data_IF_000811718972
#
_entry.id   IF_000811718972
#
_cell.length_a   1.000
_cell.length_b   1.000
_cell.length_c   1.000
_cell.angle_alpha   90.00
_cell.angle_beta   90.00
_cell.angle_gamma   90.00
#
_symmetry.space_group_name_H-M   'P 1'
#
loop_
_entity.id
_entity.type
_entity.pdbx_description
1 polymer ?
#
# COMPACT_ATOMS: atom_id res chain seq x y z
N UNK A 1 13.69 22.62 -2.26
CA UNK A 1 13.70 21.21 -2.34
C UNK A 1 12.73 20.54 -3.32
N UNK A 2 12.64 19.86 -4.13
CA UNK A 2 11.35 18.77 -4.89
C UNK A 2 11.25 17.49 -4.59
N UNK A 3 10.51 17.39 -3.52
CA UNK A 3 10.00 15.89 -3.03
C UNK A 3 10.49 14.94 -3.93
N UNK A 4 9.62 14.78 -5.47
CA UNK A 4 9.56 13.83 -6.57
C UNK A 4 10.86 13.47 -6.97
N UNK A 5 12.00 14.83 -6.76
CA UNK A 5 13.14 14.67 -7.79
C UNK A 5 14.07 13.97 -6.57
N UNK A 6 14.18 13.71 -5.21
CA UNK A 6 14.81 12.90 -4.24
C UNK A 6 15.26 11.46 -5.00
N UNK A 7 16.39 11.18 -5.47
CA UNK A 7 16.79 9.81 -5.24
C UNK A 7 16.05 8.95 -4.88
N UNK A 8 15.98 9.09 -3.28
CA UNK A 8 15.52 8.24 -2.74
C UNK A 8 13.57 7.80 -2.55
N UNK A 9 13.04 8.38 -3.20
CA UNK A 9 11.85 8.37 -3.55
C UNK A 9 11.69 8.50 -4.34
N UNK A 10 12.47 8.58 -5.93
CA UNK A 10 12.19 7.82 -7.12
C UNK A 10 12.56 6.31 -6.59
N UNK A 11 13.60 5.97 -5.78
CA UNK A 11 13.75 4.19 -5.48
C UNK A 11 12.59 3.64 -4.67
N UNK A 12 11.82 4.90 -3.77
CA UNK A 12 10.60 4.00 -2.91
C UNK A 12 9.04 3.74 -3.93
N UNK A 13 9.46 4.65 -5.04
CA UNK A 13 8.15 4.73 -6.13
C UNK A 13 8.32 3.75 -7.07
N UNK A 14 9.15 3.72 -7.69
CA UNK A 14 9.96 2.07 -8.42
C UNK A 14 9.68 0.71 -7.19
N UNK A 15 10.15 0.56 -6.19
CA UNK A 15 9.85 -0.24 -5.47
C UNK A 15 8.48 -0.58 -5.28
N UNK A 16 7.43 0.81 -4.96
CA UNK A 16 6.20 0.00 -4.49
C UNK A 16 5.36 -0.22 -6.03
N UNK A 17 5.91 0.20 -6.91
CA UNK A 17 5.54 -0.23 -8.61
C UNK A 17 6.10 -1.58 -9.11
N UNK A 18 7.31 -2.17 -8.72
CA UNK A 18 7.44 -3.14 -9.17
C UNK A 18 6.87 -4.52 -7.97
N UNK A 19 6.63 -4.07 -6.93
CA UNK A 19 6.19 -5.28 -5.67
C UNK A 19 4.48 -4.66 -6.11
N UNK A 20 3.32 -3.69 -6.11
CA UNK A 20 2.47 -3.69 -7.41
C UNK A 20 2.14 -4.88 -8.35
N UNK A 21 3.54 -4.53 -9.29
CA UNK A 21 3.11 -5.36 -10.37
C UNK A 21 3.39 -7.03 -10.35
N UNK A 22 4.00 -7.59 -9.31
CA UNK A 22 4.19 -8.74 -9.07
C UNK A 22 2.77 -9.25 -8.23
N UNK A 23 2.54 -8.49 -7.44
CA UNK A 23 1.00 -8.96 -6.65
C UNK A 23 0.54 -9.13 -7.84
N UNK A 24 -0.23 -8.20 -8.99
CA UNK A 24 -1.31 -8.14 -9.79
C UNK A 24 -1.13 -9.18 -10.54
N UNK A 25 0.30 -9.08 -11.04
CA UNK A 25 0.72 -10.39 -12.04
C UNK A 25 0.13 -11.89 -11.37
N UNK A 26 -0.21 -12.11 -10.22
CA UNK A 26 -0.58 -13.64 -9.58
C UNK A 26 -1.97 -13.38 -8.98
N UNK A 27 -2.84 -11.78 -8.92
CA UNK A 27 -3.84 -12.24 -8.40
C UNK A 27 -5.10 -12.56 -9.12
N UNK A 28 -4.90 -12.96 -10.17
CA UNK A 28 -5.74 -14.12 -10.94
C UNK A 28 -6.24 -15.56 -10.83
N UNK A 29 -4.37 -15.76 -10.27
CA UNK A 29 -4.18 -17.46 -9.70
C UNK A 29 -4.71 -17.70 -8.55
N UNK A 30 -4.76 -16.54 -7.83
CA UNK A 30 -4.63 -16.73 -5.87
C UNK A 30 -6.37 -18.03 -5.83
N UNK A 31 -7.40 -18.11 -6.52
CA UNK A 31 -8.13 -19.02 -6.41
C UNK A 31 -7.47 -20.53 -6.27
N UNK A 32 -6.67 -20.68 -7.06
CA UNK A 32 -6.15 -21.72 -7.45
C UNK A 32 -5.06 -22.19 -6.78
N UNK A 33 -4.61 -21.27 -6.26
CA UNK A 33 -2.87 -21.36 -5.27
C UNK A 33 -3.29 -22.58 -3.99
N UNK A 34 -2.45 -23.08 -3.63
CA UNK A 34 -2.03 -23.99 -2.66
C UNK A 34 -2.38 -22.97 -1.15
N UNK A 35 -2.44 -22.87 0.03
CA UNK A 35 -2.86 -22.69 1.17
C UNK A 35 -1.03 -21.89 1.23
N UNK A 36 -0.30 -22.11 1.33
CA UNK A 36 1.08 -21.35 1.21
C UNK A 36 1.33 -20.39 0.84
N UNK A 37 1.17 -20.65 -0.73
CA UNK A 37 1.52 -19.29 -1.98
C UNK A 37 0.09 -18.28 -2.01
N UNK A 38 -1.30 -18.88 -1.53
CA UNK A 38 -2.14 -17.65 -0.77
C UNK A 38 -1.50 -17.34 0.72
N UNK A 39 -0.79 -17.07 1.26
CA UNK A 39 -0.67 -17.00 2.36
C UNK A 39 0.85 -15.52 1.85
N UNK A 40 1.89 -16.11 1.17
CA UNK A 40 2.81 -15.54 0.44
C UNK A 40 2.21 -14.47 -0.23
N UNK A 41 0.96 -14.40 -0.84
CA UNK A 41 0.32 -13.45 -1.77
C UNK A 41 -0.21 -12.19 -0.83
N UNK A 42 -0.52 -13.07 0.52
CA UNK A 42 -1.21 -12.14 1.08
C UNK A 42 0.26 -11.19 1.83
N UNK A 43 0.88 -12.03 2.34
CA UNK A 43 2.22 -11.34 2.91
C UNK A 43 2.30 -10.23 1.54
N UNK A 44 3.09 -10.54 0.89
CA UNK A 44 3.02 -9.66 -0.87
C UNK A 44 2.49 -8.41 -0.34
N UNK A 45 0.81 -8.27 -0.36
CA UNK A 45 -0.34 -7.38 -0.36
C UNK A 45 0.51 -6.81 0.89
N UNK A 46 0.73 -7.11 2.32
CA UNK A 46 0.58 -6.42 3.40
C UNK A 46 2.58 -5.75 3.10
N UNK A 47 3.36 -5.92 2.84
CA UNK A 47 4.44 -5.55 1.89
C UNK A 47 4.65 -4.19 1.61
N UNK A 48 3.16 -4.71 0.48
CA UNK A 48 3.25 -3.48 -0.35
C UNK A 48 2.46 -1.84 0.21
N UNK A 49 1.44 -2.53 1.01
CA UNK A 49 1.08 -1.65 1.99
C UNK A 49 2.17 -0.84 2.96
N UNK A 50 2.61 -1.51 3.50
CA UNK A 50 4.04 -0.89 4.35
C UNK A 50 4.77 -0.06 3.37
N UNK A 51 5.19 -0.18 2.14
CA UNK A 51 6.30 0.36 1.58
C UNK A 51 5.48 2.09 1.01
N UNK A 52 3.76 1.52 0.94
CA UNK A 52 3.15 2.61 0.64
C UNK A 52 2.92 3.42 2.18
N UNK A 53 2.58 2.92 3.26
CA UNK A 53 2.48 3.87 4.67
C UNK A 53 4.02 4.81 4.69
N UNK A 54 4.90 4.19 4.47
CA UNK A 54 6.29 4.47 4.53
C UNK A 54 6.35 5.53 3.68
N UNK A 55 6.07 5.92 2.14
CA UNK A 55 6.35 7.30 1.47
C UNK A 55 4.93 8.37 1.97
N UNK A 56 3.88 7.87 2.04
CA UNK A 56 2.63 8.92 2.24
C UNK A 56 3.22 9.49 3.81
N UNK A 57 3.84 8.86 4.79
CA UNK A 57 4.66 9.97 5.63
C UNK A 57 6.22 10.48 5.64
N UNK A 58 6.47 10.31 4.26
CA UNK A 58 7.65 11.28 3.57
C UNK A 58 6.78 12.11 3.35
N UNK A 59 5.69 11.85 2.36
CA UNK A 59 4.89 13.11 1.60
C UNK A 59 4.60 13.69 2.31
N UNK A 60 3.81 13.29 4.18
CA UNK A 60 3.56 14.49 4.71
C UNK A 60 4.35 15.21 5.40
N UNK A 61 5.46 14.55 5.86
CA UNK A 61 6.38 15.40 6.14
C UNK A 61 7.12 16.65 5.10
N UNK A 62 7.07 16.48 3.84
CA UNK A 62 7.41 17.41 2.85
C UNK A 62 6.74 18.40 2.27
N UNK A 63 5.02 17.91 2.17
CA UNK A 63 3.78 18.83 2.66
C UNK A 63 3.90 19.85 3.28
N UNK A 64 5.19 20.72 4.20
CA UNK A 64 4.92 21.45 4.76
C UNK A 64 5.88 22.58 3.73
N UNK A 65 6.90 22.26 3.21
CA UNK A 65 7.76 23.11 2.39
C UNK A 65 7.95 22.89 1.01
N UNK A 66 6.69 21.78 0.17
CA UNK A 66 6.84 21.64 -1.04
C UNK A 66 5.43 21.54 -1.73
N UNK A 67 5.26 22.49 -2.35
CA UNK A 67 3.82 22.50 -3.01
C UNK A 67 3.56 21.35 -3.85
N UNK A 68 4.05 20.67 -4.40
CA UNK A 68 4.20 19.66 -5.20
C UNK A 68 3.43 18.35 -4.21
N UNK A 69 4.22 18.25 -3.23
CA UNK A 69 4.19 17.16 -2.01
C UNK A 69 2.88 17.65 -1.71
N UNK A 70 2.23 18.72 -1.47
CA UNK A 70 1.22 19.21 -0.59
C UNK A 70 -0.35 18.73 -1.54
N UNK A 71 0.24 19.20 -2.87
CA UNK A 71 -0.82 18.76 -3.69
C UNK A 71 -1.57 17.25 -3.85
N UNK A 72 -0.44 16.15 -3.95
CA UNK A 72 -0.40 15.07 -4.11
C UNK A 72 -1.20 14.26 -2.79
N UNK A 73 -0.36 14.79 -1.44
CA UNK A 73 -1.12 14.67 0.03
C UNK A 73 -2.77 15.29 0.00
N UNK A 74 -2.98 16.28 -0.27
CA UNK A 74 -4.32 16.58 -0.47
C UNK A 74 -5.45 16.00 -1.74
N UNK A 75 -4.80 15.60 -2.37
CA UNK A 75 -5.90 13.98 -3.51
C UNK A 75 -5.93 13.03 -2.58
N UNK A 76 -4.75 12.48 -1.95
CA UNK A 76 -4.74 11.23 -1.23
C UNK A 76 -5.46 11.76 -0.34
N UNK A 77 -5.84 12.34 0.20
CA UNK A 77 -6.75 12.46 1.52
C UNK A 77 -8.12 13.20 1.31
N UNK A 78 -8.08 13.57 -0.14
CA UNK A 78 -9.84 13.55 -0.88
C UNK A 78 -10.77 11.96 -1.28
N UNK A 79 -9.31 11.36 -2.13
CA UNK A 79 -9.87 9.82 -2.07
C UNK A 79 -10.27 9.32 -1.27
N UNK A 80 -9.17 9.35 0.00
CA UNK A 80 -9.63 8.17 1.34
C UNK A 80 -10.89 8.63 2.02
N UNK A 81 -10.99 10.04 1.95
CA UNK A 81 -12.46 10.36 2.51
C UNK A 81 -13.72 10.11 1.21
N UNK A 82 -13.36 9.89 0.06
CA UNK A 82 -14.43 9.91 -1.01
C UNK A 82 -15.02 8.11 0.21
N UNK A 83 -13.98 7.38 -0.35
CA UNK A 83 -14.05 5.72 0.36
C UNK A 83 -14.46 5.97 1.85
N UNK A 84 -15.05 7.21 2.81
CA UNK A 84 -15.59 6.54 3.89
C UNK A 84 -14.38 6.53 5.34
N UNK A 85 -12.95 7.08 4.84
CA UNK A 85 -12.20 6.99 5.88
C UNK A 85 -11.73 8.09 6.54
N UNK A 86 -11.33 8.31 7.56
CA UNK A 86 -11.07 9.93 7.84
C UNK A 86 -9.82 9.95 7.27
N UNK A 87 -8.14 9.28 7.48
CA UNK A 87 -7.80 9.80 6.62
C UNK A 87 -6.66 8.42 5.92
N UNK A 88 -5.91 8.38 5.66
CA UNK A 88 -5.20 7.52 4.60
C UNK A 88 -4.29 5.91 5.70
N UNK A 89 -4.08 6.42 6.88
CA UNK A 89 -3.60 5.16 7.57
C UNK A 89 -4.77 4.69 8.03
N UNK A 90 -5.89 5.24 8.70
CA UNK A 90 -7.04 4.55 8.87
C UNK A 90 -7.58 3.14 7.55
N UNK A 91 -7.43 3.62 6.45
CA UNK A 91 -7.94 3.06 5.23
C UNK A 91 -6.50 1.86 5.24
N UNK A 92 -5.64 2.20 5.33
CA UNK A 92 -4.37 1.07 5.09
C UNK A 92 -4.00 -0.16 6.67
N UNK A 93 -4.62 0.46 7.54
CA UNK A 93 -5.19 -0.63 8.95
C UNK A 93 -6.51 -1.34 8.68
N UNK A 94 -7.24 -0.81 7.90
CA UNK A 94 -8.42 -1.63 7.87
C UNK A 94 -8.04 -2.23 6.53
N UNK A 95 -7.39 -2.39 5.45
CA UNK A 95 -6.69 -3.11 4.27
C UNK A 95 -5.83 -4.38 4.85
N UNK A 96 -5.03 -4.03 6.28
CA UNK A 96 -4.41 -4.75 6.57
C UNK A 96 -4.81 -5.80 7.43
N UNK A 97 -6.10 -5.45 8.60
CA UNK A 97 -7.16 -6.11 9.16
C UNK A 97 -7.47 -7.44 8.43
N UNK A 98 -7.96 -6.94 7.28
CA UNK A 98 -8.99 -7.78 6.17
C UNK A 98 -7.97 -8.47 5.64
N UNK A 99 -6.64 -8.36 5.16
CA UNK A 99 -5.89 -9.38 4.84
C UNK A 99 -5.27 -10.71 6.18
N UNK A 100 -5.20 -10.08 7.20
CA UNK A 100 -5.12 -10.86 8.36
C UNK A 100 -6.19 -12.02 8.72
N UNK A 101 -7.43 -11.49 8.16
CA UNK A 101 -8.62 -12.26 8.53
C UNK A 101 -8.74 -13.16 7.50
N UNK A 102 -8.04 -13.12 6.28
CA UNK A 102 -8.22 -13.81 4.78
C UNK A 102 -6.97 -14.71 5.45
N UNK A 103 -5.65 -14.30 5.61
CA UNK A 103 -5.05 -15.05 5.84
C UNK A 103 -5.36 -16.55 6.80
N UNK A 104 -5.73 -16.07 8.40
CA UNK A 104 -6.55 -16.92 9.60
C UNK A 104 -7.81 -17.51 8.88
N UNK A 105 -8.83 -17.49 7.89
CA UNK A 105 -9.59 -18.00 6.88
C UNK A 105 -8.87 -19.58 6.39
N UNK A 106 -7.52 -19.19 5.47
CA UNK A 106 -6.56 -19.97 4.90
C UNK A 106 -6.44 -21.29 5.60
N UNK A 107 -5.99 -20.78 7.01
CA UNK A 107 -5.15 -21.76 8.07
C UNK A 107 -6.27 -22.56 8.87
N UNK A 108 -7.28 -22.16 8.95
CA UNK A 108 -8.74 -22.70 9.20
C UNK A 108 -9.32 -23.40 8.41
N UNK A 109 -9.45 -23.32 7.50
CA UNK A 109 -9.50 -23.96 6.58
C UNK A 109 -9.08 -24.54 5.76
N UNK A 110 -8.14 -25.67 5.74
CA UNK A 110 -7.16 -26.26 4.66
C UNK A 110 -7.67 -27.42 3.49
#
# INVERSE_FOLDING_TARGET
MSFFKSEQVQENLNDIFNTYQSISALTSAVPHMNTEDKLNHIDSCKELIEKQKTFYFRLQLASKDDPEAADMKERITALTQAFGFKDLNECMDQMITTLEQAAKKELDNP
#
